data_IF_232342579184
#
_entry.id   IF_232342579184
#
_cell.length_a   1.000
_cell.length_b   1.000
_cell.length_c   1.000
_cell.angle_alpha   90.00
_cell.angle_beta   90.00
_cell.angle_gamma   90.00
#
_symmetry.space_group_name_H-M   'P 1'
#
loop_
_entity.id
_entity.type
_entity.pdbx_description
1 polymer ?
#
# COMPACT_ATOMS: atom_id res chain seq x y z
N UNK A 1 22.16 -3.15 -4.61
CA UNK A 1 21.80 -1.58 -5.06
C UNK A 1 22.85 -0.65 -4.35
N UNK A 2 23.21 0.43 -5.21
CA UNK A 2 23.90 1.54 -4.74
C UNK A 2 23.23 2.28 -3.95
N UNK A 3 24.40 2.97 -3.05
CA UNK A 3 23.50 4.08 -1.53
C UNK A 3 22.83 4.96 -2.44
N UNK A 4 21.44 5.48 -2.36
CA UNK A 4 21.14 6.45 -2.31
C UNK A 4 21.76 7.91 -1.56
N UNK A 5 21.19 8.96 -1.88
CA UNK A 5 21.86 9.86 -1.24
C UNK A 5 20.49 10.58 -0.74
N UNK A 6 20.46 10.57 0.64
CA UNK A 6 19.69 11.18 1.64
C UNK A 6 18.19 12.02 0.90
N UNK A 7 19.34 13.10 0.38
CA UNK A 7 18.23 14.00 -0.91
C UNK A 7 17.34 13.38 -1.35
N UNK A 8 17.52 11.96 -2.34
CA UNK A 8 17.01 10.82 -3.39
C UNK A 8 15.71 10.56 -2.42
N UNK A 9 16.47 9.82 -1.04
CA UNK A 9 15.43 9.02 -0.60
C UNK A 9 14.22 10.13 0.07
N UNK A 10 14.43 11.05 0.31
CA UNK A 10 13.09 12.00 0.80
C UNK A 10 12.57 12.51 -0.22
N UNK A 11 12.71 12.92 -1.89
CA UNK A 11 12.29 13.14 -2.65
C UNK A 11 11.29 11.89 -3.10
N UNK A 12 11.95 10.98 -2.98
CA UNK A 12 11.28 9.31 -3.21
C UNK A 12 10.33 9.31 -2.34
N UNK A 13 10.33 9.73 -0.94
CA UNK A 13 9.32 9.22 -0.13
C UNK A 13 8.15 10.22 -0.25
N UNK A 14 8.46 11.44 -0.92
CA UNK A 14 7.80 12.76 -0.89
C UNK A 14 6.75 12.40 -2.04
N UNK A 15 7.21 11.74 -3.19
CA UNK A 15 6.42 11.40 -4.66
C UNK A 15 5.75 10.46 -4.32
N UNK A 16 6.10 8.97 -3.64
CA UNK A 16 5.89 8.31 -3.87
C UNK A 16 4.36 8.22 -2.87
N UNK A 17 4.93 8.60 -1.71
CA UNK A 17 3.69 9.14 -1.01
C UNK A 17 2.55 9.73 -0.90
N UNK A 18 2.67 10.85 -2.21
CA UNK A 18 2.09 11.80 -2.77
C UNK A 18 0.77 10.46 -3.64
N UNK A 19 1.78 10.11 -4.34
CA UNK A 19 1.08 9.10 -5.60
C UNK A 19 0.21 8.16 -4.96
N UNK A 20 0.76 7.02 -3.89
CA UNK A 20 -0.36 6.89 -2.98
C UNK A 20 -1.56 7.48 -2.86
N UNK A 21 -1.03 8.61 -1.85
CA UNK A 21 -2.31 9.55 -1.40
C UNK A 21 -3.38 9.59 -2.58
N UNK A 22 -3.04 10.00 -3.95
CA UNK A 22 -4.09 10.32 -4.85
C UNK A 22 -4.71 8.80 -5.74
N UNK A 23 -3.95 7.57 -5.52
CA UNK A 23 -4.54 6.48 -6.18
C UNK A 23 -5.35 6.45 -5.33
N UNK A 24 -5.38 6.20 -3.52
CA UNK A 24 -6.41 6.26 -2.40
C UNK A 24 -7.35 6.99 -2.49
N UNK A 25 -7.43 7.95 -3.17
CA UNK A 25 -8.27 9.12 -3.28
C UNK A 25 -9.49 8.90 -4.14
N UNK A 26 -8.40 8.51 -4.96
CA UNK A 26 -9.73 7.49 -6.34
C UNK A 26 -10.38 6.64 -6.36
N UNK A 27 -10.06 5.80 -5.24
CA UNK A 27 -10.59 4.78 -4.50
C UNK A 27 -11.48 4.85 -3.59
N UNK A 28 -10.91 6.12 -2.98
CA UNK A 28 -12.43 6.38 -2.23
C UNK A 28 -13.51 7.55 -2.90
N UNK A 29 -13.17 7.65 -4.11
CA UNK A 29 -14.39 8.54 -4.84
C UNK A 29 -15.17 7.78 -5.56
N UNK A 30 -14.78 6.15 -5.69
CA UNK A 30 -15.76 5.47 -6.16
C UNK A 30 -15.87 4.55 -5.40
N UNK A 31 -16.04 4.25 -4.16
CA UNK A 31 -16.59 3.53 -3.42
C UNK A 31 -15.53 1.91 -3.28
N UNK A 32 -14.34 2.30 -3.67
CA UNK A 32 -13.82 1.06 -3.92
C UNK A 32 -12.51 0.54 -3.35
N UNK A 33 -12.26 -0.84 -2.82
CA UNK A 33 -11.53 -1.53 -2.01
C UNK A 33 -9.88 -1.72 -3.01
N UNK A 34 -9.37 -2.06 -2.23
CA UNK A 34 -7.85 -2.33 -2.46
C UNK A 34 -7.65 -3.70 -1.43
N UNK A 35 -6.93 -4.47 -1.79
CA UNK A 35 -5.74 -5.76 -0.96
C UNK A 35 -4.79 -4.73 0.32
N UNK A 36 -4.62 -5.46 1.14
CA UNK A 36 -3.39 -4.76 2.02
C UNK A 36 -4.04 -4.48 3.40
N UNK A 37 -3.24 -3.62 3.86
CA UNK A 37 -3.70 -2.82 5.33
C UNK A 37 -4.69 -1.43 4.56
N UNK A 38 -3.91 -0.99 3.32
CA UNK A 38 -4.86 -0.02 2.84
C UNK A 38 -6.83 -0.31 2.49
N UNK A 39 -6.62 -1.61 2.24
CA UNK A 39 -7.99 -2.57 2.01
C UNK A 39 -9.10 -2.47 3.56
N UNK A 40 -8.04 -2.77 4.12
CA UNK A 40 -8.79 -2.90 5.80
C UNK A 40 -9.22 -1.75 6.26
N UNK A 41 -8.33 -0.50 5.76
CA UNK A 41 -8.64 0.62 6.04
C UNK A 41 -9.89 1.31 5.75
N UNK A 42 -9.95 1.16 4.14
CA UNK A 42 -11.15 1.44 3.73
C UNK A 42 -12.22 1.37 3.89
N UNK A 43 -12.39 -0.41 3.97
CA UNK A 43 -13.24 -0.73 4.61
C UNK A 43 -14.15 -0.35 5.99
N UNK A 44 -12.85 -0.47 6.94
CA UNK A 44 -13.08 0.29 8.60
C UNK A 44 -13.98 1.44 8.31
N UNK A 45 -13.48 2.34 7.25
CA UNK A 45 -13.78 3.70 6.84
C UNK A 45 -15.38 3.81 7.08
N UNK A 46 -15.89 3.30 6.54
CA UNK A 46 -16.86 2.76 5.73
C UNK A 46 -18.06 2.80 6.71
N UNK A 47 -17.57 2.15 7.92
CA UNK A 47 -18.75 1.99 8.94
C UNK A 47 -18.48 2.73 10.52
N UNK A 48 -17.11 3.31 10.22
CA UNK A 48 -16.82 4.02 11.82
C UNK A 48 -16.31 5.49 11.70
N UNK A 49 -16.55 6.53 12.30
CA UNK A 49 -16.52 7.60 12.52
C UNK A 49 -15.12 8.24 11.85
N UNK A 50 -14.26 7.33 11.88
CA UNK A 50 -12.48 7.53 12.02
C UNK A 50 -12.49 7.83 10.42
N UNK A 51 -11.63 8.68 10.19
CA UNK A 51 -10.99 9.01 9.18
C UNK A 51 -9.97 7.83 7.94
N UNK A 52 -9.82 7.71 7.22
CA UNK A 52 -8.82 6.82 6.20
C UNK A 52 -7.90 6.46 7.15
N UNK A 53 -6.93 7.60 7.10
CA UNK A 53 -5.32 7.91 7.38
C UNK A 53 -5.37 7.48 8.92
N UNK A 54 -6.56 7.70 10.04
CA UNK A 54 -6.09 7.10 10.89
C UNK A 54 -6.44 6.03 11.20
N UNK A 55 -7.48 5.31 10.32
CA UNK A 55 -7.37 3.63 10.63
C UNK A 55 -6.44 3.21 9.64
N UNK A 56 -5.81 3.77 9.06
CA UNK A 56 -4.46 3.42 8.07
C UNK A 56 -3.23 3.40 9.08
N UNK A 57 -2.90 4.41 9.58
CA UNK A 57 -1.57 4.62 10.18
C UNK A 57 -2.02 3.32 11.50
N UNK A 58 -2.79 3.42 12.50
CA UNK A 58 -3.17 2.55 13.40
C UNK A 58 -2.89 1.09 12.85
N UNK A 59 -3.42 0.90 11.85
CA UNK A 59 -3.24 -0.58 11.17
C UNK A 59 -2.04 -0.95 11.03
N UNK A 60 -1.17 0.05 10.59
CA UNK A 60 -0.12 -0.17 10.07
C UNK A 60 1.36 0.18 11.50
N UNK A 61 0.69 0.51 12.16
CA UNK A 61 1.67 0.44 13.57
C UNK A 61 2.18 -0.63 14.11
N UNK A 62 1.81 -1.51 14.24
CA UNK A 62 2.16 -2.82 14.74
C UNK A 62 3.38 -2.96 13.99
N UNK A 63 2.81 -3.17 12.52
CA UNK A 63 3.90 -3.61 11.73
C UNK A 63 5.35 -2.37 11.72
N UNK A 64 5.03 -1.41 11.43
CA UNK A 64 6.48 -0.40 12.00
C UNK A 64 7.54 -0.63 13.03
N UNK A 65 6.58 -1.53 14.55
CA UNK A 65 7.05 -2.11 15.39
C UNK A 65 7.85 -3.00 14.62
N UNK A 66 6.99 -3.79 13.87
CA UNK A 66 7.79 -5.22 13.64
C UNK A 66 8.77 -4.89 12.52
N UNK A 67 9.12 -4.07 11.54
CA UNK A 67 9.80 -3.44 10.99
C UNK A 67 11.51 -3.35 11.57
N UNK A 68 11.29 -2.23 12.94
CA UNK A 68 12.09 -1.71 13.31
C UNK A 68 12.97 -3.01 14.10
N UNK A 69 12.15 -4.02 14.23
CA UNK A 69 13.38 -5.69 14.83
C UNK A 69 13.41 -6.15 14.10
N UNK A 70 13.29 -5.77 13.09
CA UNK A 70 13.96 -7.14 11.72
C UNK A 70 14.73 -6.22 11.16
N UNK A 71 14.12 -5.43 10.37
CA UNK A 71 14.85 -4.59 9.12
C UNK A 71 15.42 -3.62 9.46
N UNK A 72 15.84 -3.12 10.76
CA UNK A 72 16.26 -1.68 11.47
C UNK A 72 15.66 -1.10 11.23
N UNK A 73 16.43 -0.16 11.83
CA UNK A 73 15.90 1.07 12.68
C UNK A 73 15.43 2.15 11.43
N UNK A 74 16.24 2.33 10.32
CA UNK A 74 15.77 3.36 9.17
C UNK A 74 14.60 2.96 8.48
N UNK A 75 14.84 1.68 8.32
CA UNK A 75 13.70 1.24 7.15
C UNK A 75 12.30 1.36 7.84
N UNK A 76 11.97 1.09 9.55
CA UNK A 76 11.69 1.57 9.65
C UNK A 76 10.86 2.75 10.48
N UNK A 77 11.69 3.63 10.39
CA UNK A 77 10.83 5.19 10.44
C UNK A 77 10.71 6.07 8.99
N UNK A 78 11.75 5.28 8.14
CA UNK A 78 11.22 5.74 6.84
C UNK A 78 9.94 5.12 6.11
N UNK A 79 9.69 4.12 6.80
CA UNK A 79 8.54 3.70 6.84
C UNK A 79 6.93 3.65 7.47
N UNK A 80 7.14 4.28 8.82
CA UNK A 80 6.40 5.42 9.33
C UNK A 80 6.14 6.18 9.01
N UNK A 81 7.67 6.80 8.42
CA UNK A 81 6.59 8.95 8.07
C UNK A 81 6.11 8.53 6.55
N UNK A 82 6.52 7.07 5.68
CA UNK A 82 5.78 7.49 4.60
C UNK A 82 4.15 6.94 4.46
N UNK A 83 4.18 6.09 6.09
CA UNK A 83 2.43 5.92 6.15
C UNK A 83 1.77 7.15 6.80
N UNK A 84 2.71 8.10 7.48
CA UNK A 84 2.10 9.08 8.60
C UNK A 84 1.79 10.38 7.01
N UNK A 85 2.47 10.65 5.72
CA UNK A 85 2.47 11.34 4.99
C UNK A 85 1.20 10.88 3.95
N UNK A 86 0.71 9.17 3.71
CA UNK A 86 0.03 8.82 3.12
C UNK A 86 -1.19 9.34 3.80
N UNK A 87 -1.53 8.78 5.06
CA UNK A 87 -2.38 9.39 6.15
C UNK A 87 -2.65 10.46 6.17
N UNK A 88 -2.24 11.37 5.97
CA UNK A 88 -2.22 13.09 5.93
C UNK A 88 -3.01 13.77 4.50
N UNK A 89 -2.19 13.06 3.59
CA UNK A 89 -2.10 13.47 2.25
C UNK A 89 -3.71 13.04 1.63
N UNK A 90 -4.06 11.64 2.25
CA UNK A 90 -5.05 11.13 1.81
C UNK A 90 -6.35 12.15 2.32
N UNK A 91 -6.50 11.95 3.64
CA UNK A 91 -7.56 12.67 4.75
C UNK A 91 -7.51 13.88 4.03
N UNK A 92 -6.65 15.06 3.28
CA UNK A 92 -6.99 16.23 3.30
C UNK A 92 -6.95 16.42 1.92
N UNK A 93 -6.73 15.49 0.82
CA UNK A 93 -6.94 16.05 -0.62
C UNK A 93 -8.48 16.79 -0.62
N UNK A 94 -9.45 16.05 -0.16
CA UNK A 94 -10.69 16.62 -0.41
C UNK A 94 -10.98 18.32 -0.18
N UNK A 95 -9.76 18.88 0.72
CA UNK A 95 -10.06 20.35 0.73
C UNK A 95 -9.28 21.21 -0.78
N UNK A 96 -8.44 20.42 -1.54
CA UNK A 96 -7.59 20.89 -2.38
C UNK A 96 -8.51 20.13 -4.10
N UNK A 97 -9.40 19.13 -3.70
CA UNK A 97 -9.66 18.65 -4.81
C UNK A 97 -11.01 18.25 -4.74
N UNK A 98 -12.38 18.56 -5.42
CA UNK A 98 -13.51 18.07 -5.46
C UNK A 98 -13.86 17.47 -6.34
N UNK A 99 -14.05 16.45 -6.59
CA UNK A 99 -14.88 15.44 -7.64
C UNK A 99 -16.34 15.24 -7.64
N UNK A 100 -16.62 16.21 -8.62
CA UNK A 100 -18.32 16.18 -8.70
C UNK A 100 -18.93 13.88 -9.32
N UNK A 101 -18.37 13.69 -10.25
CA UNK A 101 -18.54 12.55 -10.77
C UNK A 101 -17.05 12.36 -11.62
N UNK A 102 -16.88 11.27 -11.69
CA UNK A 102 -15.57 10.74 -12.40
C UNK A 102 -16.34 9.02 -12.65
N UNK A 103 -15.98 8.84 -13.73
CA UNK A 103 -16.57 7.48 -13.97
C UNK A 103 -15.54 6.24 -13.07
N UNK A 104 -16.54 5.05 -12.47
CA UNK A 104 -16.07 4.27 -11.31
C UNK A 104 -14.62 3.14 -12.08
N UNK A 105 -14.70 2.85 -12.95
CA UNK A 105 -13.86 2.06 -13.93
C UNK A 105 -12.51 2.85 -13.77
N UNK A 106 -12.55 4.22 -14.23
CA UNK A 106 -11.67 4.84 -14.46
C UNK A 106 -10.75 5.31 -12.92
N UNK A 107 -11.19 5.42 -11.74
CA UNK A 107 -11.44 4.86 -10.77
C UNK A 107 -10.33 4.38 -10.19
N UNK A 108 -11.18 2.92 -10.56
CA UNK A 108 -10.29 1.15 -10.27
C UNK A 108 -9.05 1.59 -10.70
N UNK A 109 -8.61 1.61 -12.49
CA UNK A 109 -7.57 1.99 -12.92
C UNK A 109 -6.93 2.93 -12.43
N UNK A 110 -7.09 4.12 -12.21
CA UNK A 110 -6.16 4.93 -12.53
C UNK A 110 -5.72 5.18 -11.10
N UNK A 111 -6.36 5.33 -9.91
CA UNK A 111 -6.44 4.73 -8.66
C UNK A 111 -5.21 3.09 -8.15
N UNK A 112 -5.57 2.43 -8.95
CA UNK A 112 -4.74 0.62 -9.32
C UNK A 112 -3.02 1.77 -9.61
N UNK A 113 -2.78 2.49 -10.45
CA UNK A 113 -1.76 2.58 -10.93
C UNK A 113 -0.83 3.73 -10.16
N UNK A 114 -1.79 4.47 -10.01
CA UNK A 114 -1.13 5.87 -9.18
C UNK A 114 -0.52 5.01 -7.96
N UNK A 115 -1.17 4.20 -7.35
CA UNK A 115 -0.67 3.26 -6.03
C UNK A 115 0.52 2.85 -6.45
N UNK A 116 0.08 1.61 -7.22
CA UNK A 116 1.29 0.66 -7.36
C UNK A 116 2.63 1.99 -8.33
N UNK A 117 2.88 2.95 -8.95
CA UNK A 117 3.47 3.52 -9.16
C UNK A 117 4.18 4.07 -7.78
N UNK A 118 3.71 4.67 -6.87
CA UNK A 118 4.03 5.61 -5.36
C UNK A 118 4.82 4.33 -5.17
N UNK A 119 4.11 3.14 -4.77
CA UNK A 119 4.74 1.90 -3.83
C UNK A 119 6.00 1.51 -4.74
N UNK A 120 6.27 1.38 -5.91
CA UNK A 120 7.34 0.97 -6.86
C UNK A 120 8.88 2.02 -6.17
N UNK A 121 8.05 3.18 -6.23
CA UNK A 121 8.91 4.60 -5.86
C UNK A 121 9.42 3.76 -4.53
N UNK A 122 8.57 3.63 -3.80
CA UNK A 122 9.30 3.64 -2.35
C UNK A 122 10.10 2.68 -1.83
N UNK A 123 9.84 1.26 -2.42
CA UNK A 123 10.66 -0.14 -2.53
C UNK A 123 11.66 0.10 -3.17
N UNK A 124 11.74 0.70 -3.97
CA UNK A 124 13.91 1.43 -4.41
C UNK A 124 14.19 1.87 -3.50
N UNK A 125 13.87 2.71 -2.78
CA UNK A 125 14.32 3.80 -1.44
C UNK A 125 14.44 3.12 -0.10
N UNK A 126 14.16 1.48 0.01
CA UNK A 126 13.70 1.01 0.99
C UNK A 126 13.35 1.43 1.79
N UNK A 127 11.89 1.58 1.88
CA UNK A 127 10.78 2.46 2.52
C UNK A 127 9.46 1.65 1.87
N UNK A 128 8.54 1.37 2.91
CA UNK A 128 7.48 0.38 2.51
C UNK A 128 6.20 1.67 3.35
N UNK A 129 5.25 1.20 2.62
CA UNK A 129 3.99 1.70 3.23
C UNK A 129 3.46 1.42 4.61
N UNK A 130 4.19 0.26 5.49
CA UNK A 130 3.99 -0.73 6.57
C UNK A 130 2.68 -2.15 6.01
N UNK A 131 2.46 -2.75 6.74
CA UNK A 131 1.26 -3.05 6.63
C UNK A 131 1.84 -4.79 5.96
N UNK A 132 0.85 -5.55 5.59
CA UNK A 132 0.49 -7.23 5.08
C UNK A 132 2.02 -7.36 4.45
N UNK A 133 2.74 -6.45 3.95
CA UNK A 133 4.18 -6.91 3.09
C UNK A 133 5.06 -6.93 4.30
N UNK A 134 5.07 -5.61 4.97
CA UNK A 134 6.26 -6.52 6.32
C UNK A 134 5.77 -7.69 7.07
N UNK A 135 4.42 -7.55 7.11
CA UNK A 135 4.09 -8.98 7.87
C UNK A 135 4.31 -10.19 7.09
N UNK A 136 4.83 -10.43 5.21
CA UNK A 136 4.51 -11.55 4.83
C UNK A 136 6.34 -11.40 4.45
N UNK A 137 6.75 -10.10 4.64
CA UNK A 137 8.18 -10.66 4.48
C UNK A 137 8.88 -11.36 6.23
N UNK A 138 8.43 -11.04 6.93
CA UNK A 138 8.32 -11.21 8.42
C UNK A 138 8.32 -13.07 8.47
N UNK A 139 6.93 -12.96 7.81
CA UNK A 139 6.35 -15.08 7.48
C UNK A 139 7.40 -15.66 6.80
N UNK A 140 7.94 -15.20 5.94
CA UNK A 140 8.68 -15.46 4.80
C UNK A 140 10.46 -15.91 5.77
N UNK A 141 10.97 -14.78 6.29
CA UNK A 141 11.83 -15.05 6.80
C UNK A 141 12.27 -15.95 8.27
N UNK A 142 10.60 -15.98 9.07
CA UNK A 142 10.59 -16.81 9.82
C UNK A 142 10.12 -18.20 9.62
N UNK A 143 9.35 -18.36 9.29
CA UNK A 143 8.97 -19.33 8.09
C UNK A 143 9.10 -20.43 7.11
N UNK A 144 9.54 -19.50 6.01
CA UNK A 144 9.54 -19.67 4.68
C UNK A 144 9.00 -19.70 3.91
N UNK A 145 7.68 -19.75 4.04
CA UNK A 145 6.91 -19.47 3.28
C UNK A 145 6.66 -18.00 2.48
N UNK A 146 6.35 -18.19 1.03
CA UNK A 146 7.40 -17.09 0.11
C UNK A 146 6.29 -15.75 0.42
N UNK A 147 6.14 -14.55 0.00
CA UNK A 147 5.96 -13.53 0.83
C UNK A 147 4.58 -13.45 -0.08
N UNK A 148 4.69 -14.06 -1.70
CA UNK A 148 3.28 -13.86 -2.82
C UNK A 148 2.48 -14.72 -1.74
N UNK A 149 2.42 -16.23 -1.55
CA UNK A 149 1.56 -17.12 -0.87
C UNK A 149 0.46 -16.79 0.31
N UNK A 150 1.79 -15.82 1.27
CA UNK A 150 0.82 -14.96 2.53
C UNK A 150 0.51 -13.80 2.11
N UNK A 151 0.47 -12.62 0.75
CA UNK A 151 0.26 -12.18 0.68
C UNK A 151 -1.73 -12.39 -0.10
N UNK A 152 -1.30 -13.19 -0.74
CA UNK A 152 -2.52 -13.69 -1.48
C UNK A 152 -3.45 -14.23 -0.66
N UNK A 153 -3.25 -14.72 0.38
CA UNK A 153 -3.91 -15.73 1.69
C UNK A 153 -4.73 -14.42 2.23
N UNK A 154 -3.98 -13.20 2.91
CA UNK A 154 -4.38 -12.46 3.11
C UNK A 154 -5.26 -11.35 2.22
N UNK A 155 -5.31 -11.24 1.04
CA UNK A 155 -5.74 -10.29 0.43
C UNK A 155 -6.92 -11.10 -0.24
N UNK A 156 -7.19 -12.21 -0.41
CA UNK A 156 -8.55 -13.23 -0.17
C UNK A 156 -9.10 -13.22 1.26
N UNK A 157 -8.98 -13.51 2.28
CA UNK A 157 -9.39 -13.31 3.65
C UNK A 157 -10.02 -11.67 3.50
N UNK A 158 -9.41 -10.78 3.06
CA UNK A 158 -10.26 -9.18 2.42
C UNK A 158 -11.42 -9.45 1.74
N UNK A 159 -10.75 -9.74 0.45
CA UNK A 159 -12.18 -9.77 -0.84
C UNK A 159 -13.05 -10.74 0.06
N UNK A 160 -12.83 -11.78 0.79
CA UNK A 160 -14.18 -12.75 1.18
C UNK A 160 -14.70 -11.77 2.56
N UNK A 161 -14.04 -11.03 3.17
CA UNK A 161 -15.12 -10.77 4.09
C UNK A 161 -15.66 -9.19 3.52
N UNK A 162 -15.17 -8.58 2.55
CA UNK A 162 -16.12 -7.62 1.49
C UNK A 162 -16.94 -8.04 0.67
N UNK A 163 -17.12 -9.65 0.13
CA UNK A 163 -18.41 -9.68 -0.13
C UNK A 163 -19.49 -9.47 1.04
N UNK A 164 -19.70 -9.69 1.87
CA UNK A 164 -20.91 -9.58 2.97
C UNK A 164 -20.37 -7.89 3.36
N UNK A 165 -20.43 -6.99 3.18
CA UNK A 165 -20.68 -5.42 2.99
C UNK A 165 -20.78 -4.49 1.70
N UNK A 166 -20.22 -5.19 0.59
CA UNK A 166 -19.84 -4.38 -0.33
C UNK A 166 -20.54 -5.17 -1.77
N UNK A 167 -21.43 -4.54 -2.71
CA UNK A 167 -22.24 -4.90 -4.07
C UNK A 167 -20.82 -5.73 -5.01
N UNK A 168 -21.34 -6.89 -5.88
CA UNK A 168 -20.67 -6.98 -6.47
C UNK A 168 -20.13 -6.32 -7.61
N UNK A 169 -20.32 -5.18 -7.97
CA UNK A 169 -19.66 -4.43 -9.16
C UNK A 169 -18.55 -3.46 -8.16
N UNK A 170 -19.13 -3.04 -7.36
CA UNK A 170 -17.76 -2.53 -6.76
C UNK A 170 -16.76 -3.50 -6.13
N UNK A 171 -16.83 -5.19 -6.19
CA UNK A 171 -15.75 -5.81 -5.83
C UNK A 171 -15.32 -6.26 -7.14
N UNK A 172 -15.84 -6.22 -8.46
CA UNK A 172 -15.38 -6.25 -9.82
C UNK A 172 -14.30 -5.15 -9.96
N UNK A 173 -15.07 -4.20 -9.68
CA UNK A 173 -14.21 -2.76 -10.04
C UNK A 173 -13.11 -2.66 -9.00
N UNK A 174 -13.07 -3.07 -7.55
CA UNK A 174 -11.90 -3.38 -6.79
C UNK A 174 -11.12 -4.38 -6.96
N UNK A 175 -11.08 -5.45 -7.39
CA UNK A 175 -9.94 -6.51 -8.35
C UNK A 175 -9.24 -5.84 -9.66
N UNK A 176 -10.86 -5.12 -10.79
CA UNK A 176 -9.47 -4.07 -11.58
C UNK A 176 -8.64 -3.47 -11.07
N UNK A 177 -9.08 -2.45 -9.90
CA UNK A 177 -8.09 -1.71 -9.89
C UNK A 177 -6.74 -2.62 -9.08
N UNK A 178 -7.05 -3.48 -8.01
CA UNK A 178 -6.07 -4.32 -7.47
C UNK A 178 -5.43 -4.94 -8.72
N UNK A 179 -5.48 -5.18 -9.51
CA UNK A 179 -4.58 -5.67 -10.82
C UNK A 179 -4.35 -4.91 -11.35
N UNK A 180 -4.91 -3.58 -11.31
CA UNK A 180 -3.93 -2.52 -12.23
C UNK A 180 -2.40 -2.07 -11.11
N UNK A 181 -2.49 -2.26 -9.87
CA UNK A 181 -1.66 -1.87 -9.33
C UNK A 181 -0.58 -3.38 -8.86
N UNK A 182 -1.20 -4.70 -9.64
CA UNK A 182 -0.03 -5.43 -9.34
C UNK A 182 0.62 -5.49 -10.47
N UNK A 183 -0.11 -5.45 -11.75
CA UNK A 183 0.65 -5.11 -12.88
C UNK A 183 1.50 -4.09 -12.82
N UNK A 184 1.39 -3.07 -12.11
CA UNK A 184 2.32 -2.31 -12.16
C UNK A 184 3.75 -3.08 -11.10
N UNK A 185 3.25 -3.38 -9.76
CA UNK A 185 4.29 -3.72 -9.10
C UNK A 185 5.09 -5.44 -9.64
N UNK A 186 4.47 -6.35 -10.70
CA UNK A 186 4.83 -7.22 -11.42
C UNK A 186 6.38 -6.84 -12.40
N UNK A 187 6.22 -5.58 -13.03
CA UNK A 187 7.48 -5.06 -13.96
C UNK A 187 8.18 -5.21 -12.89
N UNK A 188 8.59 -5.25 -11.38
CA UNK A 188 9.48 -5.08 -10.96
C UNK A 188 9.79 -6.43 -10.09
N UNK A 189 9.39 -7.36 -10.45
CA UNK A 189 9.58 -8.55 -10.17
C UNK A 189 10.10 -9.14 -11.21
N UNK A 190 11.41 -8.86 -11.60
CA UNK A 190 12.48 -9.68 -12.74
C UNK A 190 13.18 -10.49 -11.56
N UNK A 191 13.18 -11.77 -11.18
CA UNK A 191 14.16 -12.56 -10.28
C UNK A 191 15.66 -12.37 -10.30
N UNK A 192 16.23 -12.28 -11.70
CA UNK A 192 17.24 -12.34 -12.26
C UNK A 192 18.25 -11.44 -11.54
N UNK A 193 17.87 -10.74 -10.75
CA UNK A 193 18.78 -9.26 -10.17
C UNK A 193 19.40 -8.67 -8.90
N UNK A 194 18.34 -9.94 -7.96
CA UNK A 194 18.78 -10.04 -6.73
C UNK A 194 19.10 -10.85 -5.74
N UNK A 195 19.88 -11.92 -5.98
CA UNK A 195 20.37 -12.91 -5.27
C UNK A 195 21.59 -12.05 -4.21
N UNK A 196 20.71 -12.07 -2.93
CA UNK A 196 21.32 -11.25 -1.66
C UNK A 196 22.44 -12.23 -1.77
N UNK A 197 23.60 -12.05 -1.74
CA UNK A 197 24.72 -12.76 -1.21
C UNK A 197 25.13 -12.55 -0.02
N UNK A 198 24.54 -12.48 1.11
CA UNK A 198 25.09 -12.34 2.25
C UNK A 198 26.88 -12.60 2.25
N UNK A 199 27.72 -11.66 1.93
CA UNK A 199 29.36 -12.19 2.11
C UNK A 199 29.32 -12.50 3.45
N UNK A 200 30.46 -14.01 2.76
CA UNK A 200 31.18 -14.95 4.31
C UNK A 200 32.64 -13.54 4.56
#
# INVERSE_FOLDING_TARGET
MEKHSLKEDWIAILTGTFLVAQGVFFLQSANLLTGGTTGLALLISQFTPFTFGVLYFLANSPFYLLAWKRFGRHFAINSAISGALVSIFADHLYLLISLESVNEVYCAVAGGLLMGLGMLILFRHRSSLGGFNVLCLFIQDKFGISVGKSQMAIDACILFASFFFVTPEVIGLSILGAFALNLVLAMNHKPHRYSVTYGS
#
